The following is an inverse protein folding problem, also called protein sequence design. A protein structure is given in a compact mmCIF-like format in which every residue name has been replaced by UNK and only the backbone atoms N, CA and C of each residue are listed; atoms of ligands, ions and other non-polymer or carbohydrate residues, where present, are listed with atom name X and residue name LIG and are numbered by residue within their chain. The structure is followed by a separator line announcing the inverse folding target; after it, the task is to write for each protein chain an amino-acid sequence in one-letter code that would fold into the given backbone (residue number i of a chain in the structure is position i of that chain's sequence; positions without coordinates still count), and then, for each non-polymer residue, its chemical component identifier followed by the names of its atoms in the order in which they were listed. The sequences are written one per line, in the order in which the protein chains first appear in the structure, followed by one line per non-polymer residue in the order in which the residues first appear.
data_IF_583383349305
#
_entry.id   IF_583383349305
#
_cell.length_a   1.000
_cell.length_b   1.000
_cell.length_c   1.000
_cell.angle_alpha   90.00
_cell.angle_beta   90.00
_cell.angle_gamma   90.00
#
_symmetry.space_group_name_H-M   'P 1'
#
loop_
_entity.id
_entity.type
_entity.pdbx_description
1 polymer ?
#
# COMPACT_ATOMS: atom_id res chain seq x y z
N UNK A 1 4.94 15.76 8.86
CA UNK A 1 6.21 16.45 7.85
C UNK A 1 6.50 16.11 7.24
N UNK A 2 7.21 15.04 6.69
CA UNK A 2 7.76 14.11 6.09
C UNK A 2 7.24 13.60 4.65
N UNK A 3 6.01 12.89 4.70
CA UNK A 3 4.71 12.46 4.04
C UNK A 3 3.74 13.40 3.34
N UNK A 4 3.83 14.91 3.90
CA UNK A 4 3.53 15.79 3.57
C UNK A 4 4.20 16.70 2.18
N UNK A 5 5.35 16.72 2.46
CA UNK A 5 6.79 16.98 1.56
C UNK A 5 6.98 16.43 0.53
N UNK A 6 7.19 14.98 0.62
CA UNK A 6 6.87 14.18 -0.48
C UNK A 6 5.59 13.86 -0.90
N UNK A 7 4.38 14.64 -0.54
CA UNK A 7 3.08 14.25 -1.72
C UNK A 7 3.18 16.04 -1.93
N UNK A 8 3.32 17.06 -1.75
CA UNK A 8 3.43 17.92 -2.52
C UNK A 8 4.40 17.52 -3.65
N UNK A 9 5.84 17.57 -3.51
CA UNK A 9 6.62 17.41 -4.89
C UNK A 9 5.74 16.27 -5.75
N UNK A 10 5.08 15.13 -5.33
CA UNK A 10 4.43 14.20 -6.33
C UNK A 10 3.47 15.23 -7.25
N UNK A 11 2.72 15.75 -6.02
CA UNK A 11 1.48 16.87 -7.05
C UNK A 11 2.55 17.89 -7.97
N UNK A 12 3.03 18.58 -7.52
CA UNK A 12 4.13 19.57 -8.52
C UNK A 12 4.85 18.56 -9.74
N UNK A 13 5.22 17.16 -9.50
CA UNK A 13 5.67 17.04 -10.64
C UNK A 13 4.96 16.30 -11.53
N UNK A 14 3.17 16.10 -10.50
CA UNK A 14 1.70 15.23 -11.69
C UNK A 14 1.37 16.47 -12.12
N UNK A 15 1.27 17.61 -11.97
CA UNK A 15 1.02 18.87 -12.36
C UNK A 15 1.42 19.42 -13.44
N UNK A 16 3.23 19.17 -13.67
CA UNK A 16 4.21 19.47 -14.78
C UNK A 16 4.77 20.93 -14.52
N UNK A 17 5.11 20.92 -12.74
CA UNK A 17 5.41 22.19 -12.75
C UNK A 17 6.81 22.57 -12.55
N UNK A 18 7.26 20.69 -12.08
CA UNK A 18 8.56 20.91 -11.97
C UNK A 18 9.00 19.54 -12.98
N UNK A 19 10.14 18.62 -12.84
CA UNK A 19 10.60 18.02 -13.72
C UNK A 19 10.23 17.33 -15.28
N UNK A 20 9.42 18.22 -16.35
CA UNK A 20 8.72 17.85 -16.89
C UNK A 20 9.72 16.80 -17.90
N UNK A 21 11.04 17.54 -18.21
CA UNK A 21 11.99 16.63 -18.99
C UNK A 21 13.18 15.67 -18.26
N UNK A 22 12.43 14.61 -17.14
CA UNK A 22 13.21 14.04 -16.74
C UNK A 22 13.79 12.62 -17.57
N UNK A 23 13.40 12.88 -18.36
CA UNK A 23 13.51 11.64 -20.06
C UNK A 23 14.76 12.22 -21.22
N UNK A 24 14.65 13.84 -20.67
CA UNK A 24 15.83 14.07 -21.86
C UNK A 24 16.91 14.35 -21.74
N UNK A 25 18.32 14.02 -22.79
CA UNK A 25 19.08 13.81 -22.65
C UNK A 25 19.77 15.38 -22.76
N UNK A 26 20.65 15.78 -21.46
CA UNK A 26 21.08 17.32 -21.35
C UNK A 26 22.41 17.74 -21.66
N UNK A 27 23.18 16.25 -21.26
CA UNK A 27 24.70 16.27 -21.66
C UNK A 27 25.06 15.11 -22.21
N UNK A 28 26.78 15.03 -21.24
CA UNK A 28 27.37 13.98 -22.16
C UNK A 28 27.24 13.19 -20.68
N UNK A 29 27.34 11.65 -21.20
CA UNK A 29 27.40 10.56 -19.86
C UNK A 29 27.77 10.33 -18.93
N UNK A 30 27.84 10.54 -17.64
CA UNK A 30 28.28 10.80 -16.50
C UNK A 30 29.43 11.80 -16.25
N UNK A 31 28.60 12.54 -16.28
CA UNK A 31 28.81 14.09 -16.07
C UNK A 31 29.07 13.91 -14.64
N UNK A 32 30.03 14.61 -13.92
CA UNK A 32 30.48 15.12 -12.38
C UNK A 32 29.28 15.82 -11.85
N UNK A 33 28.96 16.25 -10.64
CA UNK A 33 28.38 16.97 -10.44
C UNK A 33 28.97 18.43 -10.38
N UNK A 34 27.86 19.45 -10.74
CA UNK A 34 28.74 20.60 -11.44
C UNK A 34 27.23 21.51 -11.70
N UNK A 35 27.34 23.01 -12.13
CA UNK A 35 26.59 24.28 -12.11
C UNK A 35 25.27 23.72 -12.96
N UNK A 36 25.66 23.07 -13.97
CA UNK A 36 24.24 22.70 -15.05
C UNK A 36 23.35 21.29 -14.39
N UNK A 37 24.12 20.51 -13.76
CA UNK A 37 23.46 19.58 -13.50
C UNK A 37 24.29 18.94 -12.10
N UNK A 38 23.56 19.53 -10.79
CA UNK A 38 24.09 19.18 -9.59
C UNK A 38 24.35 18.06 -9.00
N UNK A 39 23.75 16.76 -9.66
CA UNK A 39 23.98 15.89 -8.83
C UNK A 39 24.78 14.77 -10.13
N UNK A 40 25.06 15.61 -11.34
CA UNK A 40 25.64 15.22 -12.70
C UNK A 40 24.51 14.17 -13.32
N UNK A 41 25.10 13.68 -14.60
CA UNK A 41 24.32 13.06 -15.41
C UNK A 41 24.54 11.30 -15.64
N UNK A 42 23.51 10.72 -16.07
CA UNK A 42 22.90 8.88 -15.89
C UNK A 42 24.07 8.30 -17.14
N UNK A 43 23.91 7.28 -17.37
CA UNK A 43 24.74 6.63 -18.00
C UNK A 43 23.83 6.79 -19.89
N UNK A 44 23.18 7.62 -19.75
CA UNK A 44 22.40 8.04 -21.16
C UNK A 44 22.46 9.43 -21.37
N UNK A 45 22.92 10.34 -19.88
CA UNK A 45 23.24 11.69 -20.18
C UNK A 45 21.88 11.92 -19.44
N UNK A 46 21.41 11.88 -19.19
CA UNK A 46 19.93 12.82 -18.54
C UNK A 46 20.20 13.03 -16.89
N UNK A 47 19.49 14.37 -16.51
CA UNK A 47 19.76 15.07 -14.87
C UNK A 47 19.53 14.26 -14.17
N UNK A 48 20.27 13.83 -13.09
CA UNK A 48 20.03 12.95 -11.69
C UNK A 48 19.42 13.58 -10.68
N UNK A 49 19.12 14.66 -10.58
CA UNK A 49 18.46 15.65 -10.15
C UNK A 49 17.18 15.52 -10.17
N UNK A 50 16.72 15.74 -11.64
CA UNK A 50 15.48 15.84 -12.32
C UNK A 50 14.61 13.98 -12.01
N UNK A 51 15.92 13.55 -12.41
CA UNK A 51 14.99 11.91 -12.49
C UNK A 51 14.65 11.94 -11.21
N UNK A 52 15.60 12.15 -9.94
CA UNK A 52 15.03 11.87 -8.57
C UNK A 52 13.27 12.48 -7.94
N UNK A 53 13.82 13.77 -8.69
CA UNK A 53 12.49 14.46 -8.23
C UNK A 53 11.46 13.82 -9.06
N UNK A 54 10.95 13.44 -10.22
CA UNK A 54 10.06 12.67 -10.96
C UNK A 54 10.14 11.18 -10.29
N UNK A 55 11.27 10.64 -9.78
CA UNK A 55 10.60 9.09 -9.06
C UNK A 55 10.33 9.19 -7.93
N UNK A 56 9.73 10.55 -7.73
CA UNK A 56 9.20 10.48 -6.25
C UNK A 56 7.75 10.22 -6.66
N UNK A 57 7.18 10.85 -7.83
CA UNK A 57 5.76 10.81 -8.15
C UNK A 57 5.34 9.56 -7.90
N UNK A 58 6.25 8.91 -9.04
CA UNK A 58 6.30 7.02 -8.73
C UNK A 58 6.41 6.46 -7.74
N UNK A 59 7.01 6.59 -6.92
CA UNK A 59 7.17 5.74 -6.01
C UNK A 59 5.94 6.57 -4.62
N UNK A 60 5.43 7.77 -4.60
CA UNK A 60 4.68 8.30 -3.73
C UNK A 60 3.09 7.32 -4.27
N UNK A 61 3.17 7.70 -5.79
CA UNK A 61 1.78 6.99 -6.05
C UNK A 61 1.41 5.41 -6.41
N UNK A 62 2.63 4.60 -5.76
CA UNK A 62 2.42 3.52 -5.93
C UNK A 62 1.86 3.03 -5.02
N UNK A 63 3.05 3.60 -3.33
CA UNK A 63 2.94 3.69 -2.50
C UNK A 63 1.47 4.06 -1.97
N UNK A 64 1.16 5.41 -1.83
CA UNK A 64 -0.67 5.54 -2.05
C UNK A 64 -1.70 5.17 -2.67
N UNK A 65 -1.62 4.54 -3.19
CA UNK A 65 -2.64 3.26 -4.12
C UNK A 65 -2.44 1.77 -3.37
N UNK A 66 -1.38 1.20 -3.41
CA UNK A 66 -1.43 -0.16 -2.80
C UNK A 66 -1.42 0.05 -1.51
N UNK A 67 -1.20 1.16 -0.55
CA UNK A 67 -1.48 1.06 0.74
C UNK A 67 -2.97 1.22 1.02
N UNK A 68 -3.70 2.18 0.30
CA UNK A 68 -5.19 2.52 0.22
C UNK A 68 -6.06 0.82 0.14
N UNK A 69 -5.80 0.43 -0.92
CA UNK A 69 -6.11 -0.85 -1.27
C UNK A 69 -5.51 -1.94 -0.56
N UNK A 70 -4.20 -2.18 0.10
CA UNK A 70 -4.00 -3.15 1.25
C UNK A 70 -4.63 -3.22 2.40
N UNK A 71 -4.85 -2.05 2.85
CA UNK A 71 -5.51 -1.58 4.18
C UNK A 71 -7.22 -1.60 4.47
N UNK A 72 -7.48 -1.54 3.08
CA UNK A 72 -9.06 -1.63 2.85
C UNK A 72 -9.46 -3.29 2.68
N UNK A 73 -8.37 -3.88 1.63
CA UNK A 73 -8.68 -5.21 1.48
C UNK A 73 -8.78 -6.07 2.98
N UNK A 74 -7.56 -5.74 3.69
CA UNK A 74 -6.77 -6.46 4.59
C UNK A 74 -7.46 -5.91 6.14
N UNK A 75 -8.21 -4.81 6.07
CA UNK A 75 -8.67 -4.77 7.38
C UNK A 75 -10.71 -5.47 7.14
N UNK A 76 -11.13 -5.66 5.94
CA UNK A 76 -12.39 -6.42 5.51
C UNK A 76 -11.79 -7.35 6.04
N UNK A 77 -11.22 -8.58 5.11
CA UNK A 77 -10.75 -9.88 5.50
C UNK A 77 -10.65 -10.19 6.75
N UNK A 78 -9.82 -9.43 7.09
CA UNK A 78 -9.05 -9.68 8.89
C UNK A 78 -10.29 -9.58 9.89
N UNK A 79 -11.29 -8.29 9.49
CA UNK A 79 -12.24 -8.38 10.63
C UNK A 79 -13.05 -9.43 10.36
N UNK A 80 -13.38 -9.61 9.30
CA UNK A 80 -14.56 -10.97 8.61
C UNK A 80 -13.61 -11.76 9.45
N UNK A 81 -12.30 -12.23 8.99
CA UNK A 81 -11.93 -13.70 9.43
C UNK A 81 -12.00 -13.54 11.37
N UNK A 82 -11.94 -13.10 11.92
CA UNK A 82 -12.08 -12.05 13.50
C UNK A 82 -13.03 -12.50 14.11
N UNK A 83 -14.18 -11.96 13.38
CA UNK A 83 -15.27 -12.28 13.81
C UNK A 83 -16.03 -13.29 13.70
N UNK A 84 -15.91 -13.95 12.52
CA UNK A 84 -17.15 -15.10 12.03
C UNK A 84 -16.68 -16.23 12.70
N UNK A 85 -15.06 -16.23 12.60
CA UNK A 85 -14.25 -17.43 13.07
C UNK A 85 -14.63 -18.79 12.16
N UNK A 86 -14.70 -20.45 12.02
CA UNK A 86 -14.33 -20.76 11.99
C UNK A 86 -14.08 -21.38 10.38
N UNK A 87 -15.01 -21.51 9.38
CA UNK A 87 -14.77 -21.33 7.85
C UNK A 87 -14.82 -20.27 7.60
N UNK A 88 -15.23 -19.12 7.58
CA UNK A 88 -14.70 -17.97 7.06
C UNK A 88 -13.22 -17.83 7.61
N UNK A 89 -12.67 -17.52 8.62
CA UNK A 89 -10.95 -17.79 9.22
C UNK A 89 -10.63 -18.84 8.33
N UNK A 90 -10.95 -20.46 8.48
CA UNK A 90 -10.07 -20.97 7.51
C UNK A 90 -9.84 -20.47 6.48
N UNK A 91 -10.74 -20.04 5.30
CA UNK A 91 -10.67 -19.40 4.03
C UNK A 91 -9.68 -18.77 4.33
N UNK A 92 -9.75 -17.90 4.67
CA UNK A 92 -8.84 -16.58 4.84
C UNK A 92 -7.38 -17.17 5.01
N UNK A 93 -7.31 -17.43 5.92
CA UNK A 93 -5.53 -17.99 6.46
C UNK A 93 -5.35 -18.57 5.29
N UNK A 94 -5.91 -19.82 4.72
CA UNK A 94 -5.76 -20.40 3.70
C UNK A 94 -5.00 -19.95 2.78
N UNK A 95 -5.96 -18.47 2.21
CA UNK A 95 -5.55 -17.41 1.20
C UNK A 95 -4.38 -16.91 1.15
N UNK A 96 -4.09 -16.24 2.45
CA UNK A 96 -3.08 -15.39 2.47
C UNK A 96 -1.54 -16.33 2.94
N UNK A 97 -2.24 -17.55 3.16
CA UNK A 97 -1.24 -18.66 3.46
C UNK A 97 -0.58 -18.80 2.15
N UNK A 98 -1.34 -19.19 1.35
CA UNK A 98 -0.99 -19.86 -0.05
C UNK A 98 0.34 -18.73 -0.79
N UNK A 99 -0.48 -17.36 -0.43
CA UNK A 99 0.35 -15.88 -0.81
C UNK A 99 1.71 -16.00 -0.83
N UNK A 100 1.97 -16.39 0.85
CA UNK A 100 3.27 -16.35 1.65
C UNK A 100 4.15 -17.29 2.03
N UNK A 101 3.03 -18.47 1.04
CA UNK A 101 4.46 -19.59 1.19
C UNK A 101 5.46 -19.48 -0.25
N UNK A 102 5.02 -18.34 -1.09
CA UNK A 102 6.17 -18.08 -2.04
C UNK A 102 6.89 -17.01 -1.68
N UNK A 103 8.44 -17.32 -1.97
CA UNK A 103 9.30 -15.90 -1.60
C UNK A 103 8.66 -14.79 -2.26
N UNK A 104 8.90 -13.79 -1.35
CA UNK A 104 8.06 -12.38 -1.51
C UNK A 104 8.27 -11.82 -3.36
N UNK A 105 10.05 -12.00 -3.02
CA UNK A 105 10.34 -10.75 -4.44
C UNK A 105 9.78 -12.00 -5.72
N UNK A 106 10.17 -13.51 -5.46
CA UNK A 106 9.73 -13.94 -6.62
C UNK A 106 8.64 -14.01 -7.10
N UNK A 107 7.38 -13.33 -6.30
CA UNK A 107 6.10 -13.24 -6.20
C UNK A 107 5.47 -12.04 -6.99
N UNK A 108 6.39 -11.00 -6.37
CA UNK A 108 6.23 -9.80 -6.79
C UNK A 108 6.96 -9.31 -7.86
N UNK A 109 8.38 -9.96 -8.68
CA UNK A 109 8.51 -10.07 -9.97
C UNK A 109 8.07 -10.83 -10.87
N UNK A 110 7.08 -11.84 -10.75
CA UNK A 110 6.58 -12.87 -11.23
C UNK A 110 4.57 -12.10 -11.84
N UNK A 111 4.49 -11.37 -10.60
CA UNK A 111 3.01 -10.60 -10.90
C UNK A 111 3.28 -9.62 -11.84
N UNK A 112 4.45 -8.60 -11.07
CA UNK A 112 4.92 -7.15 -12.07
C UNK A 112 4.92 -7.58 -13.78
N UNK A 113 5.59 -8.89 -14.16
CA UNK A 113 5.63 -9.37 -15.21
C UNK A 113 4.61 -9.89 -16.00
N UNK A 114 3.82 -10.56 -15.52
CA UNK A 114 2.27 -11.39 -15.87
C UNK A 114 1.33 -9.94 -16.11
N UNK A 115 1.62 -8.73 -15.63
CA UNK A 115 0.38 -7.95 -15.26
C UNK A 115 1.18 -6.59 -16.28
N UNK A 116 1.82 -7.38 -16.69
CA UNK A 116 2.84 -5.80 -17.94
C UNK A 116 4.05 -5.42 -17.53
N UNK A 117 4.61 -4.86 -18.27
CA UNK A 117 6.10 -3.93 -18.19
C UNK A 117 5.33 -2.56 -17.45
N UNK A 118 6.10 -1.76 -16.91
CA UNK A 118 5.92 -0.44 -16.12
C UNK A 118 5.09 -0.23 -14.72
N UNK A 119 5.27 0.35 -15.17
CA UNK A 119 4.27 1.03 -13.58
C UNK A 119 3.20 0.62 -13.31
N UNK A 120 2.09 -0.32 -14.21
CA UNK A 120 0.46 -0.77 -13.93
C UNK A 120 0.89 -2.33 -13.29
N UNK A 121 2.42 -2.99 -13.79
CA UNK A 121 2.66 -4.05 -13.15
C UNK A 121 3.47 -4.01 -11.98
N UNK A 122 3.63 -2.86 -11.41
CA UNK A 122 3.79 -2.73 -10.03
C UNK A 122 2.84 -2.40 -9.28
N UNK A 123 1.64 -2.09 -9.65
CA UNK A 123 0.51 -1.34 -8.80
C UNK A 123 -0.35 -2.80 -8.57
N UNK A 124 -0.23 -3.83 -9.74
CA UNK A 124 -0.73 -4.82 -9.48
C UNK A 124 -0.55 -6.23 -8.76
N UNK A 125 1.10 -6.02 -8.84
CA UNK A 125 2.11 -6.51 -7.73
C UNK A 125 1.89 -6.59 -6.31
N UNK A 126 1.66 -4.90 -6.30
CA UNK A 126 1.69 -4.88 -4.20
C UNK A 126 -0.07 -4.65 -4.03
N UNK A 127 -0.46 -4.45 -5.16
CA UNK A 127 -2.26 -4.30 -4.22
C UNK A 127 -2.52 -5.41 -4.29
N UNK A 128 -2.28 -6.82 -4.90
CA UNK A 128 -2.57 -8.42 -4.72
C UNK A 128 -2.02 -9.29 -3.83
N UNK A 129 -0.61 -8.31 -3.01
CA UNK A 129 0.01 -8.84 -1.99
C UNK A 129 0.35 -8.25 -0.60
N UNK A 130 0.14 -6.76 -0.48
CA UNK A 130 0.31 -6.00 0.58
C UNK A 130 -0.87 -5.96 1.43
N UNK A 131 -1.92 -6.57 1.17
CA UNK A 131 -2.95 -6.45 2.39
C UNK A 131 -3.00 -7.99 2.86
N UNK A 132 -1.93 -8.83 2.64
CA UNK A 132 -1.92 -10.05 3.72
C UNK A 132 -1.42 -9.54 5.55
N UNK A 133 -0.40 -8.37 5.41
CA UNK A 133 -0.08 -7.79 6.56
C UNK A 133 -1.40 -7.28 7.16
N UNK A 134 -2.03 -6.34 6.39
CA UNK A 134 -3.21 -5.11 7.31
C UNK A 134 -4.06 -6.45 7.65
N UNK A 135 -4.55 -7.45 6.84
CA UNK A 135 -5.14 -8.66 7.52
C UNK A 135 -4.70 -9.60 8.93
N UNK A 136 -3.28 -10.01 8.85
CA UNK A 136 -3.21 -10.64 9.59
C UNK A 136 -3.26 -9.55 11.08
N UNK A 137 -2.80 -8.99 11.46
CA UNK A 137 -3.34 -8.19 12.56
C UNK A 137 -4.30 -7.57 13.01
N UNK A 138 -5.14 -7.20 11.92
CA UNK A 138 -6.38 -7.09 12.49
C UNK A 138 -7.68 -8.36 12.46
N UNK A 139 -7.25 -9.40 11.99
CA UNK A 139 -7.64 -11.09 12.61
C UNK A 139 -7.15 -11.01 13.95
N UNK A 140 -6.02 -10.89 14.16
CA UNK A 140 -5.51 -10.73 15.64
C UNK A 140 -6.40 -9.82 16.60
N UNK A 141 -6.61 -8.97 16.34
CA UNK A 141 -7.65 -8.06 17.22
C UNK A 141 -9.06 -8.47 17.46
N UNK A 142 -9.23 -8.62 16.23
CA UNK A 142 -10.82 -8.52 16.33
C UNK A 142 -11.42 -9.17 17.02
N UNK A 143 -11.13 -10.93 17.61
CA UNK A 143 -11.68 -11.45 18.60
C UNK A 143 -11.69 -10.64 20.33
N UNK A 144 -10.53 -9.69 20.91
CA UNK A 144 -10.75 -8.97 21.51
C UNK A 144 -11.91 -8.22 21.44
N UNK A 145 -12.36 -7.35 20.21
CA UNK A 145 -13.10 -6.28 20.34
C UNK A 145 -14.62 -7.35 20.07
N UNK A 146 -14.68 -8.44 19.56
CA UNK A 146 -16.16 -8.82 19.73
C UNK A 146 -16.56 -9.36 21.04
N UNK A 147 -15.76 -9.43 21.86
CA UNK A 147 -16.04 -9.80 23.45
C UNK A 147 -15.95 -8.70 24.07
N UNK A 148 -15.52 -7.42 23.75
CA UNK A 148 -16.42 -6.00 24.46
C UNK A 148 -17.92 -5.56 24.58
N UNK A 149 -17.91 -5.55 26.28
CA UNK A 149 -19.92 -5.69 26.42
C UNK A 149 -20.46 -4.48 25.71
N UNK A 150 -20.29 -3.66 24.78
CA UNK A 150 -20.86 -2.82 24.03
C UNK A 150 -21.36 -3.64 22.89
N UNK A 151 -20.35 -4.83 22.60
CA UNK A 151 -20.68 -5.58 21.22
C UNK A 151 -21.50 -6.17 21.31
N UNK A 152 -21.80 -6.89 23.04
CA UNK A 152 -22.72 -7.97 23.49
C UNK A 152 -23.72 -7.02 23.58
N UNK A 153 -23.81 -5.66 24.06
CA UNK A 153 -24.86 -5.26 24.40
C UNK A 153 -25.65 -5.19 23.31
N UNK A 154 -24.68 -4.74 21.99
CA UNK A 154 -25.25 -4.44 20.73
C UNK A 154 -26.03 -6.10 19.80
N UNK A 155 -25.37 -6.86 20.00
CA UNK A 155 -25.91 -8.31 19.70
C UNK A 155 -27.21 -8.85 21.01
N UNK A 156 -27.04 -8.53 22.30
CA UNK A 156 -28.27 -8.52 22.90
C UNK A 156 -29.80 -7.48 22.43
N UNK A 157 -29.39 -6.70 21.77
CA UNK A 157 -30.60 -5.76 21.60
C UNK A 157 -31.11 -6.32 20.02
N UNK A 158 -30.24 -7.61 19.36
CA UNK A 158 -30.59 -8.01 17.78
C UNK A 158 -30.12 -7.40 16.82
N UNK A 159 -29.02 -6.28 16.81
CA UNK A 159 -28.51 -5.91 15.91
C UNK A 159 -27.62 -7.25 14.70
N UNK A 160 -28.05 -7.05 13.39
CA UNK A 160 -27.36 -8.06 12.89
C UNK A 160 -25.90 -7.86 12.75
N UNK A 161 -25.07 -9.15 12.28
CA UNK A 161 -24.17 -9.22 12.46
C UNK A 161 -23.36 -8.77 11.74
N UNK A 162 -23.78 -8.06 10.20
CA UNK A 162 -23.41 -6.87 9.51
C UNK A 162 -23.06 -5.77 10.01
N UNK A 163 -24.26 -5.12 10.96
CA UNK A 163 -24.24 -3.90 11.78
C UNK A 163 -22.95 -3.40 12.26
N UNK A 164 -22.89 -4.50 13.45
CA UNK A 164 -21.97 -4.60 14.46
C UNK A 164 -20.72 -4.54 13.84
N UNK A 165 -20.40 -5.64 12.70
CA UNK A 165 -19.10 -5.48 12.21
C UNK A 165 -18.61 -3.87 11.50
N UNK A 166 -19.45 -3.66 10.57
CA UNK A 166 -19.24 -2.44 10.23
C UNK A 166 -19.36 -1.07 11.07
N UNK A 167 -20.22 -1.03 12.11
CA UNK A 167 -20.26 0.09 13.15
C UNK A 167 -19.83 -0.18 14.12
N UNK A 168 -19.48 -1.39 14.81
CA UNK A 168 -18.76 -1.65 16.21
C UNK A 168 -17.25 -2.03 15.92
N UNK A 169 -16.77 -2.90 14.95
CA UNK A 169 -15.90 -3.35 14.61
C UNK A 169 -14.79 -2.55 14.72
N UNK A 170 -14.64 -2.50 12.95
CA UNK A 170 -14.25 -2.12 11.54
C UNK A 170 -13.76 -0.56 12.32
N UNK A 171 -14.61 0.00 13.00
CA UNK A 171 -14.17 1.59 13.23
C UNK A 171 -13.09 1.46 14.42
N UNK A 172 -13.66 0.97 15.71
CA UNK A 172 -12.58 0.35 16.38
C UNK A 172 -11.42 -0.20 16.33
N UNK A 173 -10.88 -0.62 15.08
CA UNK A 173 -9.56 -1.45 14.88
C UNK A 173 -8.87 0.03 13.66
N UNK A 174 -9.53 1.27 13.70
CA UNK A 174 -8.69 2.04 12.78
C UNK A 174 -7.34 2.45 13.33
N UNK A 175 -7.57 2.96 14.47
CA UNK A 175 -5.50 2.95 14.77
C UNK A 175 -4.81 1.79 14.38
N UNK A 176 -5.21 0.80 14.50
CA UNK A 176 -4.19 -0.46 14.01
C UNK A 176 -4.18 -0.13 12.19
N UNK A 177 -5.02 0.66 11.46
CA UNK A 177 -5.63 0.91 10.40
C UNK A 177 -4.46 2.43 9.77
N UNK A 178 -4.50 2.87 10.81
CA UNK A 178 -3.83 4.11 10.92
C UNK A 178 -2.08 3.80 10.60
N UNK A 179 -1.50 2.89 11.80
CA UNK A 179 0.02 2.16 12.17
C UNK A 179 0.39 1.65 11.12
N UNK A 180 -0.62 0.43 10.18
CA UNK A 180 -0.56 0.26 9.22
C UNK A 180 0.07 0.84 8.05
N UNK A 181 -1.16 2.22 7.76
CA UNK A 181 -0.63 3.12 6.15
C UNK A 181 -0.17 3.97 6.24
N UNK A 182 0.79 4.42 7.82
CA UNK A 182 2.12 4.96 7.89
C UNK A 182 3.50 4.40 7.73
#
# INVERSE_FOLDING_TARGET
GIIVIYGILALLVATGVIAQEFDARVGEKYMGPGSDHWLGTDRQGRDILTRLIYSNKVAFSVGMVSSLVAVSVGTLLGSMAGYFGGKVDALIVWLYSTIQSIPYLLLLMALTYAAGKGITGLYVAFCSTYWVGPCRVIRGEVPKLRNMEYVQAARALGLPSRAILFKHIIPNTLHLVFVNFA
#
